data_IF_031796583016
#
_entry.id   IF_031796583016
#
_cell.length_a   1.000
_cell.length_b   1.000
_cell.length_c   1.000
_cell.angle_alpha   90.00
_cell.angle_beta   90.00
_cell.angle_gamma   90.00
#
_symmetry.space_group_name_H-M   'P 1'
#
loop_
_entity.id
_entity.type
_entity.pdbx_description
1 polymer ?
#
# COMPACT_ATOMS: atom_id res chain seq x y z
N UNK A 1 -5.48 8.50 -23.33
CA UNK A 1 -4.72 6.73 -22.91
C UNK A 1 -4.26 7.42 -21.69
N UNK A 2 -5.49 6.65 -21.06
CA UNK A 2 -4.79 6.75 -18.92
C UNK A 2 -3.91 5.47 -18.96
N UNK A 3 -3.21 5.42 -18.27
CA UNK A 3 -1.61 4.07 -18.64
C UNK A 3 -2.23 3.63 -16.87
N UNK A 4 -3.20 3.62 -16.05
CA UNK A 4 -3.20 3.29 -14.60
C UNK A 4 -4.05 1.47 -14.55
N UNK A 5 -3.68 0.76 -15.97
CA UNK A 5 -4.43 -0.34 -16.12
C UNK A 5 -3.48 -1.64 -15.80
N UNK A 6 -2.19 -1.23 -15.50
CA UNK A 6 -1.12 -2.77 -15.36
C UNK A 6 -1.03 -3.26 -14.06
N UNK A 7 -1.28 -2.35 -13.01
CA UNK A 7 -1.37 -2.88 -11.32
C UNK A 7 -2.59 -3.63 -10.91
N UNK A 8 -3.91 -3.69 -11.73
CA UNK A 8 -5.36 -4.10 -10.95
C UNK A 8 -4.87 -5.76 -11.61
N UNK A 9 -4.39 -6.91 -12.17
CA UNK A 9 -4.36 -7.73 -12.44
C UNK A 9 -3.09 -8.26 -11.21
N UNK A 10 -4.22 -8.79 -10.22
CA UNK A 10 -3.29 -9.90 -8.83
C UNK A 10 -2.58 -10.65 -9.81
N UNK A 11 -1.84 -11.20 -8.49
CA UNK A 11 -0.46 -11.88 -9.20
C UNK A 11 -1.34 -13.59 -8.50
N UNK A 12 -2.09 -13.22 -7.75
CA UNK A 12 -3.30 -14.26 -6.90
C UNK A 12 -4.06 -15.05 -8.23
N UNK A 13 -4.26 -16.04 -8.72
CA UNK A 13 -5.91 -17.30 -9.05
C UNK A 13 -6.58 -16.56 -8.84
N UNK A 14 -7.27 -16.05 -7.46
CA UNK A 14 -8.11 -15.88 -6.82
C UNK A 14 -8.75 -14.74 -6.70
N UNK A 15 -10.11 -14.67 -8.15
CA UNK A 15 -10.92 -13.87 -8.09
C UNK A 15 -12.10 -13.08 -7.08
N UNK A 16 -11.86 -13.69 -6.06
CA UNK A 16 -12.38 -13.35 -4.51
C UNK A 16 -11.28 -12.19 -3.89
N UNK A 17 -10.42 -12.93 -4.25
CA UNK A 17 -9.40 -12.18 -3.38
C UNK A 17 -8.88 -11.17 -3.99
N UNK A 18 -9.41 -9.80 -3.89
CA UNK A 18 -8.34 -8.48 -4.27
C UNK A 18 -7.55 -8.15 -3.14
N UNK A 19 -6.27 -8.83 -3.14
CA UNK A 19 -5.58 -7.75 -2.46
C UNK A 19 -4.92 -6.80 -2.78
N UNK A 20 -6.31 -5.82 -2.14
CA UNK A 20 -6.11 -4.58 -1.89
C UNK A 20 -4.71 -3.66 -1.47
N UNK A 21 -4.21 -2.68 -2.04
CA UNK A 21 -3.39 -1.89 -1.86
C UNK A 21 -3.50 -0.97 0.07
N UNK A 22 -3.90 -1.61 0.48
CA UNK A 22 -4.74 -1.49 1.92
C UNK A 22 -3.20 -0.88 3.04
N UNK A 23 -3.58 0.41 3.50
CA UNK A 23 -2.40 1.01 4.02
C UNK A 23 -1.46 1.43 3.33
N UNK A 24 -0.68 1.21 1.64
CA UNK A 24 0.26 1.52 0.99
C UNK A 24 -0.16 3.29 0.64
N UNK A 25 0.93 3.95 0.60
CA UNK A 25 0.63 5.23 0.29
C UNK A 25 -0.17 5.36 -1.13
N UNK A 26 -0.80 6.19 -1.40
CA UNK A 26 -1.42 6.37 -3.06
C UNK A 26 -0.11 6.63 -4.04
N UNK A 27 0.19 6.11 -5.25
CA UNK A 27 1.31 6.05 -6.21
C UNK A 27 1.36 7.50 -6.54
N UNK A 28 2.42 8.21 -6.54
CA UNK A 28 2.38 9.67 -7.13
C UNK A 28 2.03 9.76 -8.59
N UNK A 29 1.51 11.00 -8.96
CA UNK A 29 0.91 10.95 -10.18
C UNK A 29 1.40 11.90 -11.24
N UNK A 30 2.58 12.35 -10.78
CA UNK A 30 3.49 13.59 -11.45
C UNK A 30 5.32 12.35 -11.27
N UNK A 31 5.77 12.73 -12.73
CA UNK A 31 7.41 12.32 -11.67
C UNK A 31 7.69 13.24 -11.11
N UNK A 32 8.63 12.10 -9.84
CA UNK A 32 9.19 12.79 -8.86
C UNK A 32 10.40 13.46 -9.42
N UNK A 33 11.11 14.04 -8.91
CA UNK A 33 12.23 14.51 -8.99
C UNK A 33 13.26 13.76 -8.18
N UNK A 34 14.84 13.16 -8.27
CA UNK A 34 15.69 12.20 -8.02
C UNK A 34 15.50 12.12 -6.75
N UNK A 35 16.05 11.02 -6.04
CA UNK A 35 15.94 10.57 -5.12
C UNK A 35 17.26 12.10 -3.97
N UNK A 36 17.69 12.50 -4.45
CA UNK A 36 18.80 13.60 -4.22
C UNK A 36 17.80 14.39 -3.71
N UNK A 37 16.78 14.91 -4.67
CA UNK A 37 15.93 16.46 -4.22
C UNK A 37 15.28 15.67 -3.16
N UNK A 38 15.52 17.20 -2.29
CA UNK A 38 15.18 17.14 -0.25
C UNK A 38 13.66 18.06 -1.03
N UNK A 39 12.90 17.65 -0.28
CA UNK A 39 11.03 19.00 -0.86
C UNK A 39 11.23 19.83 0.59
N UNK A 40 10.34 20.47 0.46
CA UNK A 40 10.64 21.89 1.43
C UNK A 40 11.40 22.65 1.13
N UNK A 41 10.94 24.39 1.77
CA UNK A 41 12.22 25.19 1.16
C UNK A 41 13.15 25.40 2.66
N UNK A 42 14.21 25.13 2.08
CA UNK A 42 15.36 25.20 3.12
C UNK A 42 15.28 26.39 3.78
N UNK A 43 15.46 26.49 4.96
CA UNK A 43 15.42 27.18 6.26
C UNK A 43 16.83 27.60 6.24
N UNK A 44 17.33 28.65 5.42
CA UNK A 44 18.77 29.62 6.01
C UNK A 44 18.36 29.75 7.20
N UNK A 45 18.91 28.81 8.34
CA UNK A 45 19.31 29.48 9.72
C UNK A 45 20.29 30.30 9.06
N UNK A 46 20.18 31.57 10.04
CA UNK A 46 21.14 32.55 10.21
C UNK A 46 22.29 32.05 11.36
N UNK A 47 23.49 32.12 10.29
CA UNK A 47 24.34 31.61 11.37
C UNK A 47 25.65 31.60 12.20
N UNK A 48 24.27 33.11 12.87
CA UNK A 48 24.34 33.49 14.17
C UNK A 48 23.61 32.86 15.19
N UNK A 49 24.91 31.66 16.05
CA UNK A 49 24.57 31.59 17.33
C UNK A 49 23.77 31.86 18.35
N UNK A 50 23.23 31.05 18.90
CA UNK A 50 22.25 31.84 19.79
C UNK A 50 23.18 32.64 20.80
N UNK A 51 24.38 32.18 21.64
CA UNK A 51 25.46 32.50 21.76
C UNK A 51 25.92 34.13 21.38
N UNK A 52 26.18 34.32 20.26
CA UNK A 52 26.77 35.60 19.64
C UNK A 52 24.94 36.34 20.05
N UNK A 53 24.00 35.84 19.47
CA UNK A 53 22.91 36.93 19.78
C UNK A 53 22.68 37.65 21.42
N UNK A 54 23.12 36.77 22.64
CA UNK A 54 23.00 37.08 23.61
C UNK A 54 24.09 38.21 24.16
N UNK A 55 25.32 37.52 23.45
CA UNK A 55 26.29 38.86 23.66
C UNK A 55 26.42 40.03 23.04
N UNK A 56 25.65 40.41 22.42
CA UNK A 56 25.36 41.44 21.38
C UNK A 56 24.40 42.13 21.92
N UNK A 57 23.55 41.49 22.78
CA UNK A 57 22.32 42.35 23.64
C UNK A 57 23.17 42.98 24.93
N UNK A 58 24.10 42.83 25.42
CA UNK A 58 25.17 42.91 27.03
C UNK A 58 25.82 44.10 26.43
N UNK A 59 26.60 44.49 25.12
CA UNK A 59 27.06 45.46 24.97
C UNK A 59 27.00 46.85 23.91
N UNK A 60 25.35 46.66 23.88
CA UNK A 60 24.75 47.97 22.94
C UNK A 60 25.16 48.47 21.74
N UNK A 61 25.87 47.57 21.39
CA UNK A 61 26.07 47.73 19.73
C UNK A 61 25.17 47.12 18.37
N UNK A 62 24.13 48.40 18.28
CA UNK A 62 23.11 48.18 17.27
C UNK A 62 23.15 47.95 16.04
N UNK A 63 24.50 47.84 15.81
CA UNK A 63 24.92 47.88 14.31
C UNK A 63 24.47 47.18 13.68
N UNK A 64 23.86 45.64 14.14
CA UNK A 64 23.72 44.62 13.75
C UNK A 64 22.01 44.92 12.94
N UNK A 65 21.38 45.38 13.00
CA UNK A 65 20.55 45.81 11.92
C UNK A 65 20.54 45.67 10.71
N UNK A 66 21.16 44.41 10.08
CA UNK A 66 21.13 44.07 8.10
C UNK A 66 19.70 44.61 7.78
N UNK A 67 19.66 46.18 7.13
CA UNK A 67 18.73 46.66 6.10
C UNK A 67 17.88 45.74 5.95
N UNK A 68 16.54 45.24 6.81
CA UNK A 68 15.60 44.56 6.42
C UNK A 68 14.93 44.54 4.68
N UNK A 69 15.33 43.59 4.29
CA UNK A 69 15.04 43.23 2.95
C UNK A 69 13.67 43.67 2.43
N UNK A 70 13.80 44.82 1.69
CA UNK A 70 12.63 45.82 1.33
C UNK A 70 11.50 44.57 1.07
N UNK A 71 10.53 44.00 1.37
CA UNK A 71 9.47 43.01 1.14
C UNK A 71 8.74 43.84 0.31
N UNK A 72 9.34 42.96 -0.95
CA UNK A 72 8.41 43.60 -2.27
C UNK A 72 6.64 43.18 -2.06
N UNK A 73 6.36 43.76 -1.96
CA UNK A 73 4.85 43.00 -1.94
C UNK A 73 4.48 42.86 -3.24
N UNK A 74 3.59 41.68 -3.41
CA UNK A 74 3.62 41.33 -4.29
C UNK A 74 2.52 42.50 -5.31
N UNK A 75 2.63 42.08 -7.23
CA UNK A 75 1.94 43.17 -7.46
C UNK A 75 0.08 43.23 -7.45
N UNK A 76 -0.57 44.58 -7.61
CA UNK A 76 -1.76 44.33 -8.04
C UNK A 76 -2.85 43.41 -8.18
N UNK A 77 -2.10 42.90 -9.57
CA UNK A 77 -2.38 41.59 -10.31
C UNK A 77 -2.02 40.23 -9.38
N UNK A 78 -1.78 39.78 -8.32
CA UNK A 78 -1.30 38.91 -7.57
C UNK A 78 -2.66 38.62 -6.71
N UNK A 79 -3.32 37.52 -7.32
CA UNK A 79 -4.27 36.52 -6.65
C UNK A 79 -3.83 35.59 -5.71
N UNK A 80 -3.71 35.59 -4.78
CA UNK A 80 -3.69 34.59 -3.40
C UNK A 80 -4.80 33.59 -4.09
N UNK A 81 -4.08 32.14 -4.29
CA UNK A 81 -4.89 31.17 -4.22
C UNK A 81 -4.66 29.75 -5.77
N UNK A 82 -5.39 28.66 -5.15
CA UNK A 82 -4.73 27.64 -6.16
C UNK A 82 -5.38 28.13 -7.32
N UNK A 83 -5.10 28.03 -8.55
CA UNK A 83 -5.72 27.89 -10.14
C UNK A 83 -7.12 27.10 -10.33
N UNK A 84 -7.89 27.60 -10.35
CA UNK A 84 -9.40 26.57 -10.45
C UNK A 84 -9.20 25.68 -10.98
N UNK A 85 -9.17 24.63 -10.08
CA UNK A 85 -9.55 23.26 -10.89
C UNK A 85 -10.54 23.50 -11.71
N UNK A 86 -10.67 22.94 -13.27
CA UNK A 86 -11.72 23.23 -14.08
C UNK A 86 -12.55 21.84 -13.21
N UNK A 87 -13.51 22.80 -13.59
CA UNK A 87 -15.20 22.22 -13.60
C UNK A 87 -15.00 20.88 -14.05
N UNK A 88 -15.69 19.78 -13.31
CA UNK A 88 -15.69 18.59 -13.64
C UNK A 88 -17.12 18.47 -15.00
N UNK A 89 -16.30 18.18 -15.99
CA UNK A 89 -17.29 18.25 -17.26
C UNK A 89 -18.90 17.71 -16.91
N UNK A 90 -20.23 18.61 -16.80
CA UNK A 90 -21.15 17.90 -15.73
C UNK A 90 -21.76 17.08 -17.29
N UNK A 91 -21.63 17.86 -18.72
CA UNK A 91 -22.15 16.94 -19.48
C UNK A 91 -21.71 15.58 -19.76
N UNK A 92 -20.67 15.10 -19.31
CA UNK A 92 -20.19 13.81 -19.23
C UNK A 92 -20.59 13.19 -18.54
N UNK A 93 -21.01 13.59 -17.38
CA UNK A 93 -21.61 13.35 -15.74
C UNK A 93 -23.03 13.02 -16.19
N UNK A 94 -24.06 13.90 -17.00
CA UNK A 94 -25.12 13.66 -16.70
C UNK A 94 -25.60 12.77 -18.36
N UNK A 95 -24.72 12.64 -19.07
CA UNK A 95 -24.29 11.43 -20.01
C UNK A 95 -24.12 9.84 -19.47
N UNK A 96 -23.90 9.95 -17.93
CA UNK A 96 -23.08 8.41 -17.59
C UNK A 96 -22.10 8.12 -18.13
N UNK A 97 -20.91 9.12 -18.92
CA UNK A 97 -19.75 8.60 -19.53
C UNK A 97 -18.98 7.78 -19.20
N UNK A 98 -18.39 8.14 -17.75
CA UNK A 98 -17.64 7.63 -17.07
C UNK A 98 -18.32 6.58 -16.28
N UNK A 99 -19.40 6.40 -15.98
CA UNK A 99 -20.11 5.32 -15.73
C UNK A 99 -20.07 3.76 -16.93
N UNK A 100 -20.17 4.64 -18.15
CA UNK A 100 -20.26 3.62 -19.06
C UNK A 100 -19.00 3.24 -19.46
N UNK A 101 -17.71 3.96 -19.90
CA UNK A 101 -15.93 3.37 -19.62
C UNK A 101 -15.92 2.34 -18.61
N UNK A 102 -16.26 2.66 -17.65
CA UNK A 102 -16.27 2.32 -16.10
C UNK A 102 -16.34 0.59 -16.83
N UNK A 103 -18.01 -0.06 -16.84
CA UNK A 103 -18.39 -1.08 -17.29
C UNK A 103 -18.17 -1.67 -18.27
N UNK A 104 -17.19 -1.18 -19.76
CA UNK A 104 -16.82 -1.42 -20.97
C UNK A 104 -15.49 -2.22 -20.00
N UNK A 105 -14.34 -1.22 -19.54
CA UNK A 105 -13.31 -1.53 -18.86
C UNK A 105 -13.26 -2.95 -17.97
N UNK A 106 -14.17 -3.03 -16.70
CA UNK A 106 -14.85 -4.24 -16.24
C UNK A 106 -14.95 -5.67 -17.28
N UNK A 107 -15.98 -5.67 -18.41
CA UNK A 107 -16.42 -6.52 -18.69
C UNK A 107 -14.96 -7.21 -19.76
N UNK A 108 -14.27 -5.82 -20.04
CA UNK A 108 -12.90 -6.24 -21.00
C UNK A 108 -12.20 -6.96 -20.40
N UNK A 109 -11.92 -6.60 -18.94
CA UNK A 109 -10.93 -7.32 -18.05
C UNK A 109 -11.69 -8.97 -17.86
N UNK A 110 -13.05 -9.00 -17.28
CA UNK A 110 -13.64 -10.59 -17.51
C UNK A 110 -13.30 -11.34 -18.47
N UNK A 111 -13.88 -11.06 -19.50
CA UNK A 111 -13.70 -11.26 -20.93
C UNK A 111 -12.11 -11.70 -21.16
N UNK A 112 -11.19 -10.78 -20.99
CA UNK A 112 -9.89 -11.30 -21.59
C UNK A 112 -9.26 -12.63 -20.08
N UNK A 113 -10.21 -12.75 -19.14
CA UNK A 113 -9.69 -13.92 -17.48
C UNK A 113 -10.48 -15.24 -17.83
N UNK A 114 -11.64 -15.05 -18.51
CA UNK A 114 -12.04 -16.33 -18.88
C UNK A 114 -11.63 -17.20 -19.95
N UNK A 115 -11.16 -16.12 -21.00
CA UNK A 115 -10.28 -16.76 -22.24
C UNK A 115 -8.85 -17.36 -21.27
N UNK A 116 -8.37 -17.30 -20.44
CA UNK A 116 -7.11 -17.77 -19.94
C UNK A 116 -7.81 -19.43 -19.24
N UNK A 117 -6.77 -20.34 -19.84
CA UNK A 117 -6.43 -21.46 -19.26
C UNK A 117 -6.10 -21.83 -17.76
N UNK A 118 -6.77 -22.28 -16.97
CA UNK A 118 -6.54 -22.05 -15.67
C UNK A 118 -4.61 -23.42 -15.58
N UNK A 119 -4.10 -21.96 -15.63
CA UNK A 119 -2.77 -23.03 -15.35
C UNK A 119 -2.80 -23.46 -13.71
N UNK A 120 -2.31 -24.75 -13.72
CA UNK A 120 -2.45 -25.40 -12.68
C UNK A 120 -0.81 -24.69 -11.94
N UNK A 121 -1.22 -23.82 -11.05
CA UNK A 121 0.24 -23.25 -10.15
C UNK A 121 0.95 -24.15 -9.39
N UNK A 122 1.98 -24.80 -10.53
CA UNK A 122 2.88 -25.49 -9.80
C UNK A 122 3.20 -25.01 -7.99
N UNK A 123 2.67 -25.46 -6.84
CA UNK A 123 3.45 -24.68 -5.89
C UNK A 123 4.75 -25.83 -5.66
N UNK A 124 5.86 -24.60 -5.50
CA UNK A 124 7.14 -25.17 -4.84
C UNK A 124 6.84 -25.75 -3.85
N UNK A 125 7.24 -26.99 -3.65
CA UNK A 125 7.31 -27.50 -2.49
C UNK A 125 8.68 -27.38 -1.25
N UNK A 126 8.42 -26.38 -0.50
CA UNK A 126 9.24 -25.67 0.47
C UNK A 126 9.41 -26.66 1.87
N UNK A 127 10.27 -26.26 2.42
CA UNK A 127 10.39 -27.17 3.78
C UNK A 127 9.65 -27.33 4.80
N UNK A 128 8.35 -26.02 4.98
CA UNK A 128 7.18 -25.95 5.63
C UNK A 128 6.31 -27.08 5.41
N UNK A 129 6.02 -26.98 3.54
CA UNK A 129 5.22 -27.79 3.28
C UNK A 129 5.05 -29.47 3.50
N UNK A 130 6.36 -29.90 3.45
CA UNK A 130 6.70 -31.33 3.63
C UNK A 130 6.68 -31.73 4.85
N UNK A 131 7.04 -30.66 5.93
CA UNK A 131 6.47 -30.77 7.40
C UNK A 131 4.99 -30.95 7.90
N UNK A 132 4.19 -29.98 6.84
CA UNK A 132 3.04 -29.72 7.29
C UNK A 132 2.05 -31.05 6.45
N UNK A 133 2.93 -31.64 5.59
CA UNK A 133 2.60 -33.44 5.37
C UNK A 133 2.80 -34.29 6.08
N UNK A 134 3.50 -34.33 6.75
CA UNK A 134 4.44 -35.46 7.88
C UNK A 134 3.82 -34.99 8.55
N UNK A 135 3.40 -33.83 9.66
CA UNK A 135 2.24 -33.78 10.42
C UNK A 135 1.05 -34.31 10.34
N UNK A 136 0.39 -33.81 9.35
CA UNK A 136 -1.01 -34.21 9.08
C UNK A 136 -0.98 -35.99 8.83
N UNK A 137 0.19 -36.64 8.18
CA UNK A 137 0.29 -38.21 8.07
C UNK A 137 0.18 -38.81 9.45
N UNK A 138 0.98 -38.29 10.42
CA UNK A 138 1.21 -38.51 11.73
C UNK A 138 -0.02 -38.58 12.79
N UNK A 139 -0.68 -37.57 12.36
CA UNK A 139 -2.22 -37.11 13.22
C UNK A 139 -3.35 -38.20 12.59
N UNK A 140 -3.65 -39.15 11.57
CA UNK A 140 -4.13 -39.66 10.94
C UNK A 140 -3.91 -41.08 11.59
N UNK A 141 -2.38 -41.50 11.58
CA UNK A 141 -1.71 -42.77 11.99
C UNK A 141 -2.14 -43.06 13.71
N UNK A 142 -2.54 -41.86 14.70
CA UNK A 142 -2.79 -41.62 16.10
C UNK A 142 -4.09 -41.71 16.09
N UNK A 143 -4.95 -41.54 14.94
CA UNK A 143 -6.58 -41.46 15.51
C UNK A 143 -6.94 -42.99 15.33
N UNK A 144 -6.26 -43.96 14.61
CA UNK A 144 -6.91 -45.17 14.75
C UNK A 144 -6.10 -45.80 16.00
N UNK A 145 -5.54 -45.57 17.04
CA UNK A 145 -5.05 -45.78 17.99
C UNK A 145 -6.37 -45.89 19.37
N UNK A 146 -7.46 -46.10 19.10
CA UNK A 146 -8.24 -46.61 20.04
C UNK A 146 -8.25 -46.43 21.47
N UNK A 147 -6.92 -47.03 21.82
CA UNK A 147 -6.23 -47.03 22.92
C UNK A 147 -5.22 -46.60 23.27
N UNK A 148 -4.62 -44.98 23.87
CA UNK A 148 -3.37 -44.63 24.49
C UNK A 148 -2.79 -45.78 24.97
N UNK A 149 -3.24 -46.25 26.22
CA UNK A 149 -2.62 -47.07 26.97
C UNK A 149 -2.73 -48.74 26.28
N UNK A 150 -1.18 -48.91 26.04
CA UNK A 150 -1.34 -50.51 25.68
C UNK A 150 -1.78 -51.50 26.76
N UNK A 151 -1.62 -51.43 28.28
CA UNK A 151 -2.51 -52.38 29.00
C UNK A 151 -4.29 -52.87 28.38
N UNK A 152 -5.24 -51.74 27.70
CA UNK A 152 -6.12 -52.06 27.04
C UNK A 152 -6.10 -52.63 25.54
N UNK A 153 -5.71 -52.79 25.02
CA UNK A 153 -4.98 -53.56 23.65
C UNK A 153 -5.35 -55.18 23.84
N UNK A 154 -4.86 -55.74 24.77
CA UNK A 154 -5.31 -57.24 24.87
C UNK A 154 -6.42 -57.30 25.91
N UNK A 155 -7.70 -56.21 26.05
CA UNK A 155 -8.82 -56.73 26.86
C UNK A 155 -10.03 -57.09 25.98
N UNK A 156 -10.35 -58.23 25.62
CA UNK A 156 -11.22 -58.66 24.90
C UNK A 156 -12.25 -58.52 25.43
N UNK A 157 -13.67 -57.97 24.48
CA UNK A 157 -14.64 -57.36 25.22
C UNK A 157 -15.46 -58.88 25.47
N UNK A 158 -16.09 -58.57 26.83
CA UNK A 158 -16.91 -60.03 27.43
C UNK A 158 -18.43 -59.99 26.42
N UNK A 159 -18.75 -58.61 25.25
CA UNK A 159 -19.77 -59.15 24.96
C UNK A 159 -20.11 -60.35 24.01
N UNK A 160 -18.95 -61.39 23.72
CA UNK A 160 -19.11 -62.14 22.63
C UNK A 160 -19.30 -62.83 23.43
N UNK A 161 -19.80 -63.84 24.24
CA UNK A 161 -19.71 -64.88 25.30
C UNK A 161 -21.10 -65.06 25.44
N UNK A 162 -21.93 -65.49 24.52
CA UNK A 162 -22.84 -66.39 24.60
C UNK A 162 -22.73 -67.89 24.63
#
# INVERSE_FOLDING_TARGET
MSTILPYLINKTNNILLLRGDVGKPKPSIQELPDSSYCYGKKVNRDGIGMKEITSDWQYGNSMHHKKSKTVKLPDESFVYGLKNKPSTPFGKVINMKYANEATELIESIYRMRSQRISKKQVIQKNRSYSLRLEHNTKKKEEEHREFKIKRFLEIKSKIYQL
#
